data_IF_816085009602
#
_entry.id   IF_816085009602
#
_cell.length_a   1.000
_cell.length_b   1.000
_cell.length_c   1.000
_cell.angle_alpha   90.00
_cell.angle_beta   90.00
_cell.angle_gamma   90.00
#
_symmetry.space_group_name_H-M   'P 1'
#
loop_
_entity.id
_entity.type
_entity.pdbx_description
1 polymer ?
#
# COMPACT_ATOMS: atom_id res chain seq x y z
N UNK A 1 70.39 -3.97 52.35
CA UNK A 1 70.38 -3.68 50.82
C UNK A 1 72.20 -3.08 50.72
N UNK A 2 72.67 -3.81 50.06
CA UNK A 2 73.92 -2.83 49.82
C UNK A 2 74.22 -2.05 49.14
N UNK A 3 75.33 -0.76 49.41
CA UNK A 3 75.21 0.46 48.23
C UNK A 3 76.10 0.19 47.30
N UNK A 4 75.87 0.01 46.07
CA UNK A 4 76.54 -0.11 44.77
C UNK A 4 77.97 0.69 44.57
N UNK A 5 78.87 0.89 44.95
CA UNK A 5 80.27 1.33 44.17
C UNK A 5 80.55 1.22 42.55
N UNK A 6 81.08 1.94 41.95
CA UNK A 6 81.20 2.05 40.79
C UNK A 6 82.76 2.60 40.38
N UNK A 7 83.64 1.53 39.86
CA UNK A 7 84.88 1.12 39.64
C UNK A 7 85.08 1.56 38.27
N UNK A 8 85.84 2.82 37.71
CA UNK A 8 86.21 2.36 36.11
C UNK A 8 88.02 2.21 36.52
N UNK A 9 88.71 1.10 35.65
CA UNK A 9 90.02 1.56 35.51
C UNK A 9 90.68 2.25 34.43
N UNK A 10 91.83 3.24 35.08
CA UNK A 10 92.46 3.99 34.43
C UNK A 10 93.14 3.04 33.56
N UNK A 11 93.89 3.69 31.99
CA UNK A 11 94.89 3.59 31.37
C UNK A 11 96.05 2.50 31.64
N UNK A 12 96.16 2.90 32.98
CA UNK A 12 97.34 2.11 33.56
C UNK A 12 97.12 1.07 34.47
N UNK A 13 95.97 0.54 34.41
CA UNK A 13 95.31 -0.36 35.01
C UNK A 13 94.80 -0.27 36.67
N UNK A 14 95.61 0.77 37.45
CA UNK A 14 94.79 1.27 38.43
C UNK A 14 93.67 1.32 38.94
N UNK A 15 92.78 0.61 39.69
CA UNK A 15 91.34 0.90 40.23
C UNK A 15 91.23 2.07 40.85
N UNK A 16 90.08 3.02 40.03
CA UNK A 16 89.66 4.24 40.79
C UNK A 16 88.40 4.53 40.83
N UNK A 17 88.47 4.25 42.47
CA UNK A 17 86.76 4.93 42.82
C UNK A 17 86.53 5.96 42.42
N UNK A 18 85.32 6.32 42.00
CA UNK A 18 84.87 7.61 41.47
C UNK A 18 83.43 7.58 42.59
N UNK A 19 83.68 8.57 43.20
CA UNK A 19 82.27 9.08 44.12
C UNK A 19 81.22 9.66 43.30
N UNK A 20 80.26 9.33 42.98
CA UNK A 20 79.29 10.09 42.43
C UNK A 20 78.84 11.19 43.59
N UNK A 21 78.68 12.06 43.62
CA UNK A 21 78.57 13.24 44.59
C UNK A 21 76.98 13.57 44.53
N UNK A 22 75.93 12.61 45.53
CA UNK A 22 75.03 12.59 45.65
C UNK A 22 74.44 13.16 47.44
N UNK A 23 73.72 14.36 47.38
CA UNK A 23 73.33 15.52 48.52
C UNK A 23 74.02 14.45 50.03
N UNK A 24 73.80 15.64 50.72
CA UNK A 24 75.14 15.90 52.29
C UNK A 24 74.08 14.18 52.86
N UNK A 25 74.75 13.33 53.23
CA UNK A 25 74.24 13.39 54.84
C UNK A 25 75.48 12.36 55.54
N UNK A 26 75.97 12.57 56.58
CA UNK A 26 77.02 12.17 57.40
C UNK A 26 76.69 11.23 57.89
N UNK A 27 77.14 10.17 57.68
CA UNK A 27 77.42 8.63 58.43
C UNK A 27 78.34 8.20 58.73
N UNK A 28 79.16 7.91 59.45
CA UNK A 28 80.25 7.04 59.82
C UNK A 28 80.89 5.75 58.84
N UNK A 29 81.81 6.24 59.09
CA UNK A 29 82.97 5.56 57.85
C UNK A 29 83.64 3.90 58.66
N UNK A 30 82.17 2.54 58.62
CA UNK A 30 82.80 1.57 58.55
C UNK A 30 83.38 1.16 57.12
N UNK A 31 84.94 1.14 56.95
CA UNK A 31 85.45 1.03 56.24
C UNK A 31 84.66 -0.88 55.40
N UNK A 32 83.84 -1.16 54.80
CA UNK A 32 83.76 -2.15 54.40
C UNK A 32 84.40 -2.72 53.63
N UNK A 33 85.40 -3.47 52.96
CA UNK A 33 86.24 -4.53 52.04
C UNK A 33 85.29 -4.49 51.08
N UNK A 34 84.91 -4.18 49.98
CA UNK A 34 84.18 -3.71 48.62
C UNK A 34 85.40 -5.16 47.56
N UNK A 35 84.59 -6.61 47.47
CA UNK A 35 85.14 -7.47 46.59
C UNK A 35 84.55 -6.81 45.34
N UNK A 36 85.87 -6.97 44.63
CA UNK A 36 85.92 -6.71 43.39
C UNK A 36 86.17 -8.03 42.44
N UNK A 37 85.05 -8.66 41.56
CA UNK A 37 85.28 -9.69 40.42
C UNK A 37 86.46 -9.31 39.20
N UNK A 38 87.30 -9.87 39.29
CA UNK A 38 88.39 -9.70 37.82
C UNK A 38 87.46 -10.76 37.12
N UNK A 39 86.98 -10.55 36.01
CA UNK A 39 86.64 -11.64 34.86
C UNK A 39 87.91 -11.45 33.91
N UNK A 40 87.94 -12.82 33.01
CA UNK A 40 88.40 -13.25 31.90
C UNK A 40 87.69 -12.44 30.75
N UNK A 41 88.07 -12.12 29.28
CA UNK A 41 87.36 -11.78 28.54
C UNK A 41 86.10 -12.84 27.43
N UNK A 42 86.47 -13.89 27.84
CA UNK A 42 85.75 -15.37 27.59
C UNK A 42 84.65 -15.20 28.70
N UNK A 43 84.79 -15.42 30.14
CA UNK A 43 83.96 -15.12 30.77
C UNK A 43 83.09 -13.62 30.43
N UNK A 44 83.56 -12.62 30.39
CA UNK A 44 82.83 -11.50 30.03
C UNK A 44 81.72 -11.67 28.77
N UNK A 45 81.96 -12.63 27.54
CA UNK A 45 81.47 -12.85 26.11
C UNK A 45 80.43 -13.90 26.57
N UNK A 46 80.42 -14.82 27.59
CA UNK A 46 79.50 -15.49 27.91
C UNK A 46 78.83 -15.18 28.95
N UNK A 47 78.86 -13.92 30.02
CA UNK A 47 77.73 -13.23 30.62
C UNK A 47 76.91 -12.50 29.07
N UNK A 48 77.59 -11.76 28.34
CA UNK A 48 76.79 -11.21 27.76
C UNK A 48 76.36 -11.76 26.85
N UNK A 49 76.32 -13.19 26.70
CA UNK A 49 75.07 -14.11 25.37
C UNK A 49 74.19 -14.20 26.89
N UNK A 50 74.58 -14.58 27.90
CA UNK A 50 73.41 -15.18 28.91
C UNK A 50 72.55 -14.02 29.18
N UNK A 51 73.07 -12.77 29.07
CA UNK A 51 72.21 -11.53 29.05
C UNK A 51 71.31 -11.64 27.90
N UNK A 52 71.64 -11.41 26.86
CA UNK A 52 71.21 -11.50 25.32
C UNK A 52 70.16 -12.30 25.61
N UNK A 53 70.17 -13.53 25.88
CA UNK A 53 69.25 -14.60 25.85
C UNK A 53 68.00 -14.78 27.09
N UNK A 54 68.56 -14.03 28.13
CA UNK A 54 67.24 -13.99 29.18
C UNK A 54 66.86 -12.70 28.79
N UNK A 55 67.30 -11.42 27.71
CA UNK A 55 66.64 -10.32 27.24
C UNK A 55 65.51 -10.73 26.34
N UNK A 56 66.18 -11.75 25.27
CA UNK A 56 65.05 -12.21 24.58
C UNK A 56 63.54 -13.28 25.29
N UNK A 57 64.11 -13.75 26.48
CA UNK A 57 62.67 -14.42 26.96
C UNK A 57 61.85 -13.76 27.58
N UNK A 58 62.83 -12.51 28.65
CA UNK A 58 61.74 -11.16 29.23
C UNK A 58 61.27 -11.01 28.18
N UNK A 59 61.40 -10.55 27.03
CA UNK A 59 61.00 -9.50 25.67
C UNK A 59 59.31 -11.02 25.22
N UNK A 60 59.62 -11.90 25.19
CA UNK A 60 58.88 -13.07 24.82
C UNK A 60 58.18 -13.05 26.25
N UNK A 61 58.31 -13.35 27.31
CA UNK A 61 57.13 -12.78 28.54
C UNK A 61 56.50 -11.93 28.51
N UNK A 62 57.10 -10.64 28.08
CA UNK A 62 56.42 -9.55 28.11
C UNK A 62 54.94 -9.47 27.21
N UNK A 63 55.40 -9.85 25.88
CA UNK A 63 54.68 -10.24 24.54
C UNK A 63 53.27 -11.32 25.27
N UNK A 64 53.46 -12.04 25.64
CA UNK A 64 52.95 -13.70 25.81
C UNK A 64 52.03 -12.57 27.29
N UNK A 65 52.79 -11.80 28.34
CA UNK A 65 51.59 -11.31 29.50
C UNK A 65 50.99 -10.40 28.38
N UNK A 66 51.12 -9.63 27.53
CA UNK A 66 50.48 -8.45 27.02
C UNK A 66 48.77 -9.11 26.29
N UNK A 67 49.49 -10.60 25.69
CA UNK A 67 48.34 -11.05 24.63
C UNK A 67 47.58 -11.98 25.55
N UNK A 68 47.83 -12.42 26.82
CA UNK A 68 46.93 -12.60 28.17
C UNK A 68 46.04 -12.00 28.83
N UNK A 69 45.98 -10.48 29.16
CA UNK A 69 45.88 -8.97 29.20
C UNK A 69 44.49 -9.18 28.32
N UNK A 70 45.65 -9.14 26.82
CA UNK A 70 44.29 -8.57 25.51
C UNK A 70 43.15 -9.38 26.13
N UNK A 71 43.23 -10.78 25.72
CA UNK A 71 42.39 -12.28 26.14
C UNK A 71 41.96 -11.50 27.51
N UNK A 72 42.43 -11.95 28.38
CA UNK A 72 41.15 -11.34 29.55
C UNK A 72 40.19 -9.85 29.25
N UNK A 73 40.69 -9.04 28.82
CA UNK A 73 40.00 -7.92 28.42
C UNK A 73 38.72 -8.41 27.75
N UNK A 74 38.97 -8.94 26.76
CA UNK A 74 37.82 -9.37 25.71
C UNK A 74 37.00 -10.02 26.23
N UNK A 75 37.00 -11.37 27.12
CA UNK A 75 36.68 -12.35 28.15
C UNK A 75 35.66 -11.33 29.38
N UNK A 76 36.09 -10.40 29.25
CA UNK A 76 35.52 -9.97 30.74
C UNK A 76 34.56 -8.97 29.80
N UNK A 77 34.92 -7.95 28.87
CA UNK A 77 34.03 -7.52 28.11
C UNK A 77 32.72 -8.44 27.29
N UNK A 78 33.06 -9.79 27.08
CA UNK A 78 32.11 -10.29 26.45
C UNK A 78 31.16 -11.22 27.73
N UNK A 79 31.65 -11.21 28.56
CA UNK A 79 31.07 -11.26 30.61
C UNK A 79 30.00 -10.85 30.60
N UNK A 80 30.35 -9.35 30.74
CA UNK A 80 29.47 -8.22 30.92
C UNK A 80 28.26 -8.03 29.64
N UNK A 81 29.12 -8.43 27.92
CA UNK A 81 27.63 -8.56 27.65
C UNK A 81 26.54 -8.69 27.51
N UNK A 82 27.06 -10.88 27.93
CA UNK A 82 26.28 -11.89 28.12
C UNK A 82 25.02 -11.12 28.97
N UNK A 83 26.05 -10.80 30.27
CA UNK A 83 25.11 -10.93 31.87
C UNK A 83 24.57 -9.76 31.94
N UNK A 84 24.88 -8.66 30.89
CA UNK A 84 23.72 -7.79 31.40
C UNK A 84 22.97 -6.76 30.15
N UNK A 85 23.50 -7.71 29.48
CA UNK A 85 22.53 -7.04 27.42
C UNK A 85 21.51 -8.13 27.44
N UNK A 86 22.21 -9.10 27.18
CA UNK A 86 21.87 -10.84 26.26
C UNK A 86 20.64 -11.42 27.52
N UNK A 87 21.30 -11.84 28.33
CA UNK A 87 20.76 -12.95 29.55
C UNK A 87 19.16 -11.78 29.68
N UNK A 88 19.67 -10.09 30.13
CA UNK A 88 17.82 -9.73 30.79
C UNK A 88 17.47 -9.72 29.33
N UNK A 89 17.39 -9.37 28.25
CA UNK A 89 16.85 -9.40 27.54
C UNK A 89 16.20 -10.98 27.18
N UNK A 90 16.73 -11.55 26.90
CA UNK A 90 16.11 -13.54 26.74
C UNK A 90 15.15 -13.48 28.31
N UNK A 91 15.75 -13.02 29.26
CA UNK A 91 14.50 -13.35 30.39
C UNK A 91 13.03 -12.19 30.30
N UNK A 92 13.06 -11.45 29.65
CA UNK A 92 12.22 -10.14 29.48
C UNK A 92 11.58 -10.99 28.08
N UNK A 93 11.83 -11.65 27.33
CA UNK A 93 11.00 -12.16 26.16
C UNK A 93 10.71 -13.24 26.29
N UNK A 94 11.17 -14.16 27.52
CA UNK A 94 10.54 -15.43 28.08
C UNK A 94 9.29 -14.79 28.67
N UNK A 95 9.46 -13.77 29.75
CA UNK A 95 8.31 -13.54 30.58
C UNK A 95 7.32 -13.30 29.84
N UNK A 96 7.09 -12.89 28.58
CA UNK A 96 6.57 -12.21 27.56
C UNK A 96 5.55 -12.86 27.16
N UNK A 97 6.35 -14.07 26.70
CA UNK A 97 5.86 -15.31 26.24
C UNK A 97 5.14 -16.25 27.13
N UNK A 98 5.34 -16.73 28.04
CA UNK A 98 4.47 -16.99 29.16
C UNK A 98 3.60 -16.72 29.32
N UNK A 99 3.31 -15.01 29.95
CA UNK A 99 2.31 -14.18 29.85
C UNK A 99 1.25 -14.66 28.74
N UNK A 100 1.65 -14.14 27.51
CA UNK A 100 0.34 -15.02 26.72
C UNK A 100 0.56 -16.36 26.39
N UNK A 101 1.23 -17.08 26.89
CA UNK A 101 0.81 -18.36 26.61
C UNK A 101 -0.40 -18.57 27.93
N UNK A 102 -0.02 -18.55 28.93
CA UNK A 102 -1.07 -18.22 30.23
C UNK A 102 -2.47 -17.57 29.73
N UNK A 103 -2.31 -16.42 28.96
CA UNK A 103 -4.08 -16.05 28.82
C UNK A 103 -4.15 -16.42 27.85
N UNK A 104 -3.68 -17.40 26.62
CA UNK A 104 -4.16 -18.10 25.59
C UNK A 104 -4.52 -19.48 26.65
N UNK A 105 -3.78 -20.28 27.51
CA UNK A 105 -4.61 -21.17 28.40
C UNK A 105 -5.48 -20.92 28.91
N UNK A 106 -5.97 -19.78 29.97
CA UNK A 106 -6.78 -19.15 30.12
C UNK A 106 -8.15 -19.33 29.26
N UNK A 107 -7.70 -18.42 28.09
CA UNK A 107 -8.58 -18.51 27.46
C UNK A 107 -9.29 -19.36 26.72
N UNK A 108 -8.49 -20.79 26.51
CA UNK A 108 -8.84 -21.55 26.08
C UNK A 108 -9.58 -23.23 26.80
N UNK A 109 -8.66 -22.90 27.99
CA UNK A 109 -8.96 -23.82 29.40
C UNK A 109 -10.65 -22.97 30.51
N UNK A 110 -11.39 -22.26 29.67
CA UNK A 110 -12.62 -21.87 30.08
C UNK A 110 -13.94 -22.52 29.39
N UNK A 111 -14.20 -23.71 30.40
CA UNK A 111 -14.99 -25.00 29.72
C UNK A 111 -16.06 -24.12 29.45
N UNK A 112 -17.16 -24.49 28.36
CA UNK A 112 -18.55 -24.72 27.83
C UNK A 112 -19.04 -25.07 28.83
N UNK A 113 -20.08 -24.72 29.24
CA UNK A 113 -21.63 -25.06 30.31
C UNK A 113 -21.35 -24.52 31.93
N UNK A 114 -22.69 -24.20 32.44
CA UNK A 114 -23.19 -23.49 33.24
C UNK A 114 -23.15 -23.23 35.12
N UNK A 115 -23.49 -22.34 35.84
CA UNK A 115 -24.12 -21.05 35.94
C UNK A 115 -23.51 -20.24 37.01
N UNK A 116 -24.15 -19.04 37.04
CA UNK A 116 -24.14 -17.54 37.43
C UNK A 116 -23.13 -16.91 37.36
N UNK A 117 -22.41 -15.69 37.08
CA UNK A 117 -22.02 -14.39 37.21
C UNK A 117 -20.57 -14.22 37.18
N UNK A 118 -19.93 -13.73 35.93
CA UNK A 118 -19.59 -12.53 36.20
C UNK A 118 -18.58 -12.46 34.69
N UNK A 119 -19.07 -11.08 34.01
CA UNK A 119 -18.74 -10.43 33.23
C UNK A 119 -19.11 -10.79 31.30
N UNK A 120 -19.08 -9.86 30.77
CA UNK A 120 -20.46 -9.72 30.29
C UNK A 120 -20.18 -9.51 28.77
N UNK A 121 -18.80 -9.14 28.55
CA UNK A 121 -18.23 -9.21 26.99
C UNK A 121 -18.50 -9.85 25.76
N UNK A 122 -17.73 -11.43 26.35
CA UNK A 122 -17.75 -12.42 25.47
C UNK A 122 -19.16 -12.74 24.90
N UNK A 123 -20.33 -12.77 26.01
CA UNK A 123 -21.84 -13.32 25.65
C UNK A 123 -22.68 -11.98 24.62
N UNK A 124 -22.29 -10.63 25.13
CA UNK A 124 -22.44 -10.00 24.05
C UNK A 124 -22.28 -9.88 22.86
N UNK A 125 -20.98 -9.55 22.78
CA UNK A 125 -20.27 -9.91 21.39
C UNK A 125 -20.59 -11.06 20.44
N UNK A 126 -20.98 -12.32 21.21
CA UNK A 126 -22.04 -13.66 20.12
C UNK A 126 -23.50 -13.11 20.08
N UNK A 127 -24.31 -12.93 21.12
CA UNK A 127 -25.71 -12.55 20.93
C UNK A 127 -25.59 -11.50 20.11
N UNK A 128 -24.70 -10.30 19.73
CA UNK A 128 -24.93 -9.24 18.69
C UNK A 128 -24.08 -9.70 17.94
N UNK A 129 -23.13 -10.65 17.32
CA UNK A 129 -22.78 -11.84 16.27
C UNK A 129 -24.31 -12.31 15.29
N UNK A 130 -25.11 -13.10 16.26
CA UNK A 130 -25.92 -13.76 15.61
C UNK A 130 -26.96 -12.64 16.24
N UNK A 131 -26.97 -11.83 15.96
CA UNK A 131 -28.54 -10.79 16.01
C UNK A 131 -27.90 -10.06 14.80
N UNK A 132 -26.93 -9.68 14.44
CA UNK A 132 -26.10 -9.31 12.80
C UNK A 132 -26.48 -10.04 11.99
N UNK A 133 -25.92 -11.79 12.59
CA UNK A 133 -26.34 -12.72 11.08
C UNK A 133 -27.40 -12.85 10.75
N UNK A 134 -28.65 -12.87 11.83
CA UNK A 134 -30.30 -13.02 11.67
C UNK A 134 -30.45 -11.52 10.65
N UNK A 135 -30.24 -10.88 10.99
CA UNK A 135 -30.32 -9.53 10.43
C UNK A 135 -29.92 -9.38 8.90
N UNK A 136 -28.57 -9.80 8.68
CA UNK A 136 -27.73 -10.20 7.50
C UNK A 136 -28.98 -11.02 6.37
N UNK A 137 -29.42 -12.11 6.73
CA UNK A 137 -30.39 -13.25 6.76
C UNK A 137 -31.53 -12.50 6.22
N UNK A 138 -31.88 -11.75 7.29
CA UNK A 138 -33.20 -11.05 6.29
C UNK A 138 -33.04 -10.05 5.39
N UNK A 139 -31.96 -9.53 5.73
CA UNK A 139 -31.91 -8.58 4.61
C UNK A 139 -31.18 -8.96 3.02
N UNK A 140 -30.57 -10.13 2.86
CA UNK A 140 -30.70 -11.40 2.38
C UNK A 140 -32.00 -11.58 1.49
N UNK A 141 -32.63 -12.15 2.40
CA UNK A 141 -34.33 -12.53 1.74
C UNK A 141 -35.17 -11.55 1.14
N UNK A 142 -35.21 -10.17 1.57
CA UNK A 142 -35.79 -8.57 1.53
C UNK A 142 -34.86 -7.96 0.18
N UNK A 143 -33.99 -8.45 -0.04
CA UNK A 143 -33.19 -8.04 -1.18
C UNK A 143 -33.59 -9.02 -2.14
N UNK A 144 -33.49 -10.17 -1.68
CA UNK A 144 -34.29 -11.26 -2.82
C UNK A 144 -35.82 -10.86 -3.56
N UNK A 145 -36.46 -10.83 -2.65
CA UNK A 145 -37.88 -10.29 -2.45
C UNK A 145 -37.94 -9.36 -3.86
N UNK A 146 -37.27 -7.78 -3.22
CA UNK A 146 -37.18 -6.74 -3.85
C UNK A 146 -37.01 -7.29 -5.41
N UNK A 147 -35.93 -7.97 -5.76
CA UNK A 147 -35.06 -8.18 -7.25
C UNK A 147 -36.24 -8.96 -7.89
N UNK A 148 -36.55 -10.30 -7.10
CA UNK A 148 -38.23 -10.57 -7.93
C UNK A 148 -38.85 -9.82 -8.46
N UNK A 149 -39.54 -8.96 -7.75
CA UNK A 149 -40.51 -7.82 -7.42
C UNK A 149 -40.17 -6.75 -8.65
N UNK A 150 -39.32 -6.28 -8.80
CA UNK A 150 -38.63 -5.50 -10.10
C UNK A 150 -38.31 -6.04 -11.40
N UNK A 151 -38.09 -7.60 -11.01
CA UNK A 151 -37.94 -8.37 -12.20
C UNK A 151 -39.87 -8.09 -13.10
N UNK A 152 -40.55 -8.58 -12.19
CA UNK A 152 -42.09 -8.61 -12.50
C UNK A 152 -42.77 -6.97 -12.73
N UNK A 153 -42.05 -6.35 -12.06
CA UNK A 153 -42.23 -4.95 -12.67
C UNK A 153 -41.56 -4.50 -14.17
N UNK A 154 -40.43 -4.86 -14.73
CA UNK A 154 -39.90 -4.55 -15.52
C UNK A 154 -40.48 -5.16 -16.90
N UNK A 155 -41.02 -6.68 -16.27
CA UNK A 155 -41.44 -6.89 -17.75
C UNK A 155 -43.12 -7.05 -17.96
N UNK A 156 -43.82 -6.45 -16.60
CA UNK A 156 -45.21 -5.48 -16.63
C UNK A 156 -44.76 -4.33 -17.89
N UNK A 157 -43.85 -3.78 -17.41
CA UNK A 157 -43.14 -2.26 -18.18
C UNK A 157 -43.13 -2.60 -19.52
N UNK A 158 -42.37 -3.78 -19.85
CA UNK A 158 -42.29 -3.95 -21.26
C UNK A 158 -43.34 -4.56 -22.22
N UNK A 159 -44.46 -5.52 -21.31
CA UNK A 159 -45.54 -5.96 -21.65
C UNK A 159 -46.89 -4.43 -22.34
N UNK A 160 -46.91 -3.77 -21.43
CA UNK A 160 -47.56 -2.74 -21.48
C UNK A 160 -46.99 -1.45 -22.17
N UNK A 161 -45.84 -1.10 -22.58
CA UNK A 161 -45.16 -0.10 -23.76
C UNK A 161 -45.50 -1.45 -24.76
N UNK A 162 -45.21 -2.37 -24.79
CA UNK A 162 -45.47 -3.39 -26.16
C UNK A 162 -47.19 -3.15 -26.77
N UNK A 163 -47.99 -3.33 -25.56
CA UNK A 163 -49.43 -2.66 -25.91
C UNK A 163 -49.61 -1.45 -26.77
N UNK A 164 -49.50 -0.63 -25.82
CA UNK A 164 -49.18 0.96 -26.49
C UNK A 164 -49.18 0.88 -28.12
N UNK A 165 -47.64 0.44 -28.07
CA UNK A 165 -47.04 0.63 -29.56
C UNK A 165 -47.87 0.54 -30.46
N UNK A 166 -48.75 -1.01 -30.24
CA UNK A 166 -49.10 -1.81 -31.20
C UNK A 166 -50.47 -1.29 -31.15
N UNK A 167 -51.09 -0.85 -30.24
CA UNK A 167 -52.36 0.20 -30.49
C UNK A 167 -52.81 1.45 -31.11
N UNK A 168 -51.28 2.01 -31.04
CA UNK A 168 -50.88 3.24 -31.60
C UNK A 168 -50.23 3.04 -33.11
N UNK A 169 -49.66 2.17 -33.01
CA UNK A 169 -49.02 1.76 -34.79
C UNK A 169 -50.73 1.31 -35.44
N UNK A 170 -51.61 0.63 -35.24
CA UNK A 170 -52.47 0.31 -35.36
C UNK A 170 -53.60 1.69 -36.14
N UNK A 171 -53.80 2.09 -35.04
CA UNK A 171 -54.61 3.44 -34.85
C UNK A 171 -54.09 4.86 -36.12
N UNK A 172 -53.06 4.92 -35.89
CA UNK A 172 -52.15 5.29 -37.26
C UNK A 172 -52.06 4.99 -38.79
N UNK A 173 -51.67 3.81 -38.49
CA UNK A 173 -52.02 3.32 -39.88
C UNK A 173 -53.25 3.54 -40.54
N UNK A 174 -54.08 3.21 -39.39
CA UNK A 174 -55.82 3.52 -40.06
C UNK A 174 -56.18 4.83 -40.24
N UNK A 175 -55.23 5.50 -39.54
CA UNK A 175 -56.04 7.47 -39.76
C UNK A 175 -54.87 7.15 -41.11
N UNK A 176 -53.84 6.95 -41.24
CA UNK A 176 -52.85 7.44 -42.93
C UNK A 176 -54.36 6.75 -43.82
N UNK A 177 -55.10 5.60 -44.02
CA UNK A 177 -55.43 5.14 -44.92
C UNK A 177 -56.44 5.88 -45.15
N UNK A 178 -57.23 6.39 -44.14
CA UNK A 178 -58.53 7.05 -44.14
C UNK A 178 -58.12 8.57 -44.89
N UNK A 179 -57.09 9.33 -44.85
CA UNK A 179 -56.14 10.26 -45.23
C UNK A 179 -56.11 10.11 -46.53
N UNK A 180 -55.25 9.07 -46.82
CA UNK A 180 -55.52 8.85 -47.97
C UNK A 180 -56.81 8.52 -49.46
N UNK A 181 -57.14 7.88 -48.24
CA UNK A 181 -58.81 7.78 -49.15
C UNK A 181 -59.35 9.07 -49.38
N UNK A 182 -59.67 9.59 -48.74
CA UNK A 182 -60.44 11.38 -48.30
C UNK A 182 -59.45 12.59 -49.40
N UNK A 183 -57.94 12.27 -49.50
CA UNK A 183 -57.28 12.70 -50.06
C UNK A 183 -57.87 12.17 -51.59
N UNK A 184 -57.51 11.09 -52.18
CA UNK A 184 -57.76 10.36 -53.21
C UNK A 184 -59.42 11.08 -53.75
N UNK A 185 -60.28 10.79 -52.45
CA UNK A 185 -61.93 11.35 -53.14
C UNK A 185 -61.66 12.43 -53.69
N UNK A 186 -61.43 13.75 -52.81
CA UNK A 186 -61.34 14.98 -53.17
C UNK A 186 -60.35 15.38 -54.45
N UNK A 187 -58.88 14.86 -54.67
CA UNK A 187 -58.77 15.22 -56.02
C UNK A 187 -59.59 14.57 -57.34
N UNK A 188 -60.43 13.31 -56.82
CA UNK A 188 -61.70 12.49 -58.28
C UNK A 188 -62.78 13.61 -58.10
N UNK A 189 -63.50 14.32 -57.37
CA UNK A 189 -64.32 14.95 -57.18
C UNK A 189 -64.19 16.58 -57.88
N UNK A 190 -62.93 17.63 -57.38
CA UNK A 190 -61.95 18.35 -57.83
C UNK A 190 -61.52 18.42 -59.98
N UNK A 191 -61.30 17.08 -59.55
CA UNK A 191 -60.98 16.67 -61.57
C UNK A 191 -62.37 16.65 -62.47
N UNK A 192 -62.94 16.49 -61.60
CA UNK A 192 -64.77 16.22 -61.85
C UNK A 192 -65.26 17.25 -61.92
N UNK A 193 -65.24 18.30 -61.24
CA UNK A 193 -65.80 19.74 -61.37
C UNK A 193 -64.77 20.63 -62.29
N UNK A 194 -64.01 20.25 -62.68
CA UNK A 194 -62.39 21.33 -63.53
C UNK A 194 -63.56 20.85 -64.78
N UNK A 195 -63.45 19.47 -65.11
CA UNK A 195 -64.33 19.19 -66.19
C UNK A 195 -65.59 19.42 -66.71
N UNK A 196 -66.61 19.68 -65.58
CA UNK A 196 -67.47 20.25 -65.73
C UNK A 196 -67.59 21.32 -66.12
N UNK A 197 -67.03 22.41 -65.41
CA UNK A 197 -66.98 23.58 -65.70
C UNK A 197 -66.50 23.57 -67.13
N UNK A 198 -65.11 23.61 -67.23
CA UNK A 198 -64.51 23.58 -68.68
C UNK A 198 -65.51 23.49 -69.49
N UNK A 199 -66.40 22.44 -69.96
CA UNK A 199 -67.66 21.90 -70.87
C UNK A 199 -68.59 22.95 -70.50
N UNK A 200 -69.44 23.65 -69.08
CA UNK A 200 -69.68 24.75 -69.13
C UNK A 200 -69.77 26.55 -69.78
N UNK A 201 -68.30 26.45 -69.92
CA UNK A 201 -67.61 27.51 -70.32
C UNK A 201 -67.77 26.97 -71.75
N UNK A 202 -67.18 26.31 -72.12
CA UNK A 202 -67.50 25.68 -73.92
C UNK A 202 -68.45 26.28 -74.45
N UNK A 203 -69.89 25.50 -73.48
CA UNK A 203 -71.07 25.83 -74.26
C UNK A 203 -71.44 27.16 -74.02
N UNK A 204 -70.82 28.04 -73.07
CA UNK A 204 -71.70 29.08 -73.06
C UNK A 204 -70.66 29.80 -74.26
N UNK A 205 -69.71 29.88 -74.50
CA UNK A 205 -68.93 30.44 -76.23
C UNK A 205 -69.34 29.94 -76.99
N UNK A 206 -70.00 28.83 -76.98
CA UNK A 206 -70.95 28.49 -78.32
C UNK A 206 -72.13 29.27 -78.26
N UNK A 207 -72.88 29.39 -77.34
CA UNK A 207 -74.38 29.96 -77.39
C UNK A 207 -73.77 31.58 -77.75
N UNK A 208 -73.35 32.12 -77.04
CA UNK A 208 -72.91 33.40 -77.74
C UNK A 208 -72.39 33.84 -78.90
N UNK A 209 -71.60 32.42 -79.57
CA UNK A 209 -71.34 32.73 -80.82
C UNK A 209 -72.72 32.50 -81.77
N UNK A 210 -73.55 31.93 -81.44
CA UNK A 210 -75.00 31.49 -81.86
C UNK A 210 -75.92 32.65 -81.90
N UNK A 211 -75.87 33.39 -80.70
CA UNK A 211 -76.74 34.23 -80.53
C UNK A 211 -76.41 35.68 -81.07
N UNK A 212 -74.96 35.76 -81.20
CA UNK A 212 -74.13 36.79 -81.98
C UNK A 212 -74.38 36.62 -83.53
N UNK A 213 -74.52 35.30 -84.48
CA UNK A 213 -74.49 35.22 -85.61
C UNK A 213 -75.82 35.32 -85.82
N UNK A 214 -77.00 34.85 -84.59
CA UNK A 214 -78.65 35.13 -84.98
C UNK A 214 -78.81 36.71 -85.09
N UNK A 215 -78.36 37.31 -84.12
CA UNK A 215 -78.50 38.80 -84.46
C UNK A 215 -78.23 39.09 -85.30
N UNK A 216 -77.18 38.64 -85.93
CA UNK A 216 -76.40 39.55 -87.33
C UNK A 216 -77.72 39.33 -88.31
N UNK A 217 -78.08 38.07 -88.08
CA UNK A 217 -78.88 37.28 -89.90
C UNK A 217 -80.28 38.85 -89.60
N UNK A 218 -80.69 38.35 -88.03
CA UNK A 218 -82.16 39.33 -88.00
C UNK A 218 -81.91 40.65 -88.17
N UNK A 219 -80.38 41.49 -88.28
CA UNK A 219 -80.31 42.49 -88.51
C UNK A 219 -80.38 42.51 -90.36
N UNK A 220 -79.58 41.47 -91.19
CA UNK A 220 -79.57 41.85 -92.05
C UNK A 220 -81.20 41.67 -93.06
N UNK A 221 -81.82 40.72 -92.39
CA UNK A 221 -83.77 40.28 -92.71
C UNK A 221 -84.31 41.68 -92.77
N UNK A 222 -83.83 42.40 -91.44
CA UNK A 222 -84.57 44.25 -90.84
C UNK A 222 -84.37 45.28 -92.05
N UNK A 223 -82.79 44.75 -92.48
CA UNK A 223 -82.58 45.63 -93.43
C UNK A 223 -83.30 45.39 -94.96
N UNK A 224 -83.41 44.45 -95.16
CA UNK A 224 -83.68 43.70 -96.45
C UNK A 224 -85.05 43.94 -96.76
N UNK A 225 -86.01 44.20 -95.59
CA UNK A 225 -87.42 44.11 -95.02
C UNK A 225 -88.27 42.68 -95.55
N UNK A 226 -87.65 41.67 -95.59
CA UNK A 226 -87.86 40.11 -95.91
C UNK A 226 -88.64 40.39 -94.24
N UNK A 227 -89.25 40.75 -93.22
CA UNK A 227 -90.06 40.32 -92.29
C UNK A 227 -90.66 41.81 -91.73
#
# INVERSE_FOLDING_TARGET
MSRRCYVETSPDGRPQLVTIKRSRSYHHTHRHQCDYYKVSREEWKTLIRQNELLDEANQAYAAQNETLRSRLHASEAETHRLCHVVIPALNDQVAKLSRENECLRRAAEKPCDPPVHILPISTNNHSELERLREKVCKLEKENKALRDDNGDLRFRLRELSKQVDQSLSRRVAELTKQIEYWTNQSGFWKKKYDELRERHLGLITIVESKTEKTEYYDDVLKRRRVC
#
